data_IF_831732256554
#
_entry.id   IF_831732256554
#
_cell.length_a   1.000
_cell.length_b   1.000
_cell.length_c   1.000
_cell.angle_alpha   90.00
_cell.angle_beta   90.00
_cell.angle_gamma   90.00
#
_symmetry.space_group_name_H-M   'P 1'
#
loop_
_entity.id
_entity.type
_entity.pdbx_description
1 polymer ?
#
# COMPACT_ATOMS: atom_id res chain seq x y z
N UNK A 1 30.11 -2.15 -40.17
CA UNK A 1 29.98 -1.22 -38.53
C UNK A 1 30.39 -0.41 -38.07
N UNK A 2 28.95 0.23 -38.08
CA UNK A 2 28.60 1.47 -37.64
C UNK A 2 27.22 1.36 -36.35
N UNK A 3 27.64 2.04 -35.29
CA UNK A 3 27.00 1.12 -33.69
C UNK A 3 25.69 1.44 -33.94
N UNK A 4 24.47 0.73 -33.48
CA UNK A 4 22.92 0.91 -32.89
C UNK A 4 22.78 2.17 -32.09
N UNK A 5 22.00 2.61 -32.07
CA UNK A 5 21.52 3.64 -31.17
C UNK A 5 21.67 3.46 -29.84
N UNK A 6 21.87 3.54 -29.12
CA UNK A 6 21.80 3.64 -27.26
C UNK A 6 20.36 3.35 -27.18
N UNK A 7 19.91 2.01 -26.44
CA UNK A 7 18.02 2.14 -25.73
C UNK A 7 19.03 2.78 -24.58
N UNK A 8 18.48 3.85 -24.54
CA UNK A 8 18.33 4.12 -22.91
C UNK A 8 17.25 3.55 -22.06
N UNK A 9 17.41 2.01 -21.64
CA UNK A 9 16.71 1.42 -20.76
C UNK A 9 16.62 3.31 -19.37
N UNK A 10 15.01 3.60 -19.40
CA UNK A 10 15.08 4.47 -18.49
C UNK A 10 14.85 3.96 -16.92
N UNK A 11 15.77 4.00 -16.07
CA UNK A 11 16.09 3.06 -14.51
C UNK A 11 14.69 2.93 -13.41
N UNK A 12 13.67 4.69 -14.27
CA UNK A 12 13.11 5.11 -13.12
C UNK A 12 11.91 4.49 -12.95
N UNK A 13 11.34 3.57 -13.79
CA UNK A 13 10.15 2.83 -14.01
C UNK A 13 9.51 1.63 -13.44
N UNK A 14 11.04 1.07 -12.33
CA UNK A 14 10.94 0.21 -11.91
C UNK A 14 11.02 0.32 -10.45
N UNK A 15 11.69 1.16 -9.50
CA UNK A 15 11.17 1.16 -8.49
C UNK A 15 9.76 1.47 -7.67
N UNK A 16 8.91 2.00 -8.18
CA UNK A 16 7.25 1.89 -8.07
C UNK A 16 7.09 0.63 -7.76
N UNK A 17 6.88 0.01 -8.63
CA UNK A 17 6.02 -1.67 -9.00
C UNK A 17 7.31 -1.96 -8.04
N UNK A 18 8.57 -2.25 -7.85
CA UNK A 18 9.19 -3.21 -7.15
C UNK A 18 8.92 -2.61 -5.42
N UNK A 19 8.26 -1.57 -4.84
CA UNK A 19 7.93 -1.09 -3.61
C UNK A 19 6.81 -1.78 -3.64
N UNK A 20 5.47 -1.32 -4.97
CA UNK A 20 4.28 -2.68 -4.30
C UNK A 20 4.56 -3.62 -4.08
N UNK A 21 5.18 -4.54 -4.52
CA UNK A 21 5.40 -5.75 -4.26
C UNK A 21 6.15 -5.70 -3.34
N UNK A 22 6.69 -5.58 -2.91
CA UNK A 22 7.46 -5.67 -1.61
C UNK A 22 6.50 -5.28 0.10
N UNK A 23 5.54 -4.28 0.10
CA UNK A 23 4.89 -4.01 0.62
C UNK A 23 3.64 -5.14 0.84
N UNK A 24 2.88 -5.40 -0.50
CA UNK A 24 2.27 -6.75 -0.89
C UNK A 24 2.98 -7.95 0.17
N UNK A 25 4.27 -8.22 -0.44
CA UNK A 25 4.51 -9.17 0.38
C UNK A 25 4.74 -9.21 1.91
N UNK A 26 5.31 -8.42 2.34
CA UNK A 26 5.38 -7.97 3.83
C UNK A 26 3.81 -8.00 4.45
N UNK A 27 2.61 -7.21 3.80
CA UNK A 27 1.60 -7.62 4.59
C UNK A 27 0.87 -8.56 4.38
N UNK A 28 1.01 -9.77 3.27
CA UNK A 28 0.72 -10.88 2.82
C UNK A 28 1.75 -11.95 4.09
N UNK A 29 2.96 -11.68 4.37
CA UNK A 29 3.27 -12.61 5.54
C UNK A 29 3.15 -12.24 6.82
N UNK A 30 2.43 -10.58 7.04
CA UNK A 30 2.03 -10.61 7.94
C UNK A 30 0.03 -11.57 8.52
N UNK A 31 -0.23 -12.29 7.62
CA UNK A 31 -1.63 -12.35 7.47
C UNK A 31 -2.39 -11.94 6.78
N UNK A 32 -2.23 -10.61 6.34
CA UNK A 32 -3.47 -9.62 5.42
C UNK A 32 -3.75 -10.33 4.23
N UNK A 33 -4.90 -10.54 3.97
CA UNK A 33 -5.47 -10.65 2.71
C UNK A 33 -5.08 -9.46 1.94
N UNK A 34 -4.54 -9.70 0.81
CA UNK A 34 -4.12 -8.55 -0.17
C UNK A 34 -4.58 -8.43 -1.43
N UNK A 35 -5.17 -7.18 -1.59
CA UNK A 35 -5.87 -7.50 -3.40
C UNK A 35 -6.64 -8.43 -4.03
N UNK A 36 -7.90 -8.56 -2.46
CA UNK A 36 -8.94 -9.71 -2.42
C UNK A 36 -9.38 -9.74 -3.75
N UNK A 37 -9.30 -10.92 -4.67
CA UNK A 37 -10.65 -10.80 -5.95
C UNK A 37 -12.10 -11.19 -5.41
N UNK A 38 -12.23 -11.54 -4.16
CA UNK A 38 -13.61 -11.22 -3.52
C UNK A 38 -13.55 -10.95 -2.19
N UNK A 39 -14.01 -9.47 -2.07
CA UNK A 39 -14.11 -9.12 -0.46
C UNK A 39 -15.34 -9.80 0.52
N UNK A 40 -14.33 -10.31 1.60
CA UNK A 40 -14.87 -11.05 2.26
C UNK A 40 -15.65 -9.98 3.44
N UNK A 41 -16.42 -10.34 4.35
CA UNK A 41 -17.36 -9.11 5.32
C UNK A 41 -16.55 -8.59 6.00
N UNK A 42 -15.25 -9.28 6.16
CA UNK A 42 -14.04 -8.88 7.24
C UNK A 42 -13.11 -7.99 6.42
N UNK A 43 -13.20 -8.03 5.18
CA UNK A 43 -12.50 -6.62 4.98
C UNK A 43 -11.03 -7.64 3.76
N UNK A 44 -10.71 -6.77 3.37
CA UNK A 44 -9.31 -6.68 3.03
C UNK A 44 -8.30 -5.55 2.44
N UNK A 45 -7.13 -5.73 2.49
CA UNK A 45 -6.18 -4.19 1.96
C UNK A 45 -6.12 -4.71 0.45
N UNK A 46 -6.09 -3.05 0.69
CA UNK A 46 -5.88 -3.00 -1.22
C UNK A 46 -4.46 -2.06 -1.27
N UNK A 47 -3.96 -2.16 -2.12
CA UNK A 47 -2.40 -1.65 -2.26
C UNK A 47 -2.17 -0.78 -4.04
N UNK A 48 -2.01 0.39 -4.14
CA UNK A 48 -1.86 0.98 -4.98
C UNK A 48 -1.10 2.17 -5.39
N UNK A 49 0.08 2.33 -6.27
CA UNK A 49 0.79 3.02 -6.22
C UNK A 49 0.10 4.76 -6.70
N UNK A 50 0.28 5.58 -5.82
CA UNK A 50 -0.13 6.57 -6.30
C UNK A 50 1.19 7.44 -6.39
N UNK A 51 1.27 8.18 -7.83
CA UNK A 51 2.17 9.04 -7.96
C UNK A 51 2.85 10.34 -7.47
N UNK A 52 1.84 10.72 -6.20
CA UNK A 52 2.07 12.14 -6.05
C UNK A 52 2.72 11.61 -4.07
N UNK A 53 1.86 10.69 -3.55
CA UNK A 53 1.67 10.09 -2.15
C UNK A 53 3.01 8.78 -1.82
N UNK A 54 3.48 8.14 -3.04
CA UNK A 54 3.86 6.84 -2.95
C UNK A 54 2.77 5.60 -2.63
N UNK A 55 3.35 4.50 -2.35
CA UNK A 55 2.63 3.73 -2.32
C UNK A 55 1.22 3.55 -0.89
N UNK A 56 0.18 3.28 -0.93
CA UNK A 56 -1.22 3.72 -0.48
C UNK A 56 -1.77 2.33 -0.23
N UNK A 57 -2.05 1.96 0.68
CA UNK A 57 -2.52 0.94 1.50
C UNK A 57 -3.86 1.15 1.92
N UNK A 58 -5.04 0.85 1.63
CA UNK A 58 -6.45 0.81 2.05
C UNK A 58 -6.81 -0.21 2.81
N UNK A 59 -7.86 -0.21 3.58
CA UNK A 59 -8.35 -1.38 3.97
C UNK A 59 -9.88 -1.22 3.24
N UNK A 60 -10.13 -2.28 2.73
CA UNK A 60 -11.62 -2.31 2.27
C UNK A 60 -12.16 -3.44 2.57
N UNK A 61 -13.98 -2.89 2.66
CA UNK A 61 -14.45 -3.78 2.94
C UNK A 61 -15.87 -4.05 2.16
N UNK A 62 -16.35 -5.59 2.32
CA UNK A 62 -17.71 -5.68 0.90
C UNK A 62 -18.88 -4.36 1.90
N UNK A 63 -19.25 -3.77 3.12
CA UNK A 63 -19.74 -2.84 3.51
C UNK A 63 -19.44 -1.51 2.54
N UNK A 64 -18.31 -1.32 2.26
CA UNK A 64 -18.08 -0.07 1.69
C UNK A 64 -18.63 0.21 0.26
N UNK A 65 -18.60 -1.12 -0.23
CA UNK A 65 -19.37 -1.28 -1.84
C UNK A 65 -20.58 -1.53 -1.64
N UNK A 66 -21.40 -1.55 -0.32
CA UNK A 66 -22.97 -1.76 -0.66
C UNK A 66 -23.57 -0.74 0.48
N UNK A 67 -22.73 0.06 1.22
CA UNK A 67 -24.45 1.23 2.37
C UNK A 67 -23.06 1.96 2.85
N UNK A 68 -23.12 3.44 2.60
CA UNK A 68 -22.62 4.54 3.21
C UNK A 68 -22.32 4.73 4.55
N UNK A 69 -22.52 3.76 5.35
CA UNK A 69 -22.62 3.58 6.73
C UNK A 69 -21.21 3.04 7.44
N UNK A 70 -20.07 4.15 6.98
CA UNK A 70 -18.86 3.56 7.45
C UNK A 70 -18.26 3.80 9.27
N UNK A 71 -19.36 4.49 9.95
CA UNK A 71 -19.09 4.56 11.08
C UNK A 71 -18.75 3.48 11.73
N UNK A 72 -19.65 2.70 11.56
CA UNK A 72 -19.68 0.83 12.28
C UNK A 72 -18.65 0.35 12.33
N UNK A 73 -17.34 0.35 11.79
CA UNK A 73 -16.34 -0.09 11.35
C UNK A 73 -14.84 0.94 12.03
N UNK A 74 -15.25 2.36 12.44
CA UNK A 74 -14.32 3.24 12.69
C UNK A 74 -13.17 2.71 13.86
N UNK A 75 -13.93 1.90 14.37
CA UNK A 75 -12.84 1.28 15.99
C UNK A 75 -11.67 0.04 14.91
N UNK A 76 -12.38 -0.80 14.48
CA UNK A 76 -12.03 -1.44 13.09
C UNK A 76 -11.17 -1.08 12.67
N UNK A 77 -10.91 0.12 11.80
CA UNK A 77 -10.53 0.53 10.62
C UNK A 77 -9.10 1.23 11.69
N UNK A 78 -9.36 2.03 13.12
CA UNK A 78 -8.29 2.59 13.83
C UNK A 78 -7.22 1.64 14.33
N UNK A 79 -7.68 -0.06 14.49
CA UNK A 79 -6.57 -1.13 14.92
C UNK A 79 -6.04 -1.56 13.57
N UNK A 80 -6.44 -2.12 12.17
CA UNK A 80 -6.04 -2.22 11.14
C UNK A 80 -4.93 -1.06 10.75
N UNK A 81 -5.45 0.04 11.13
CA UNK A 81 -4.27 1.24 10.96
C UNK A 81 -3.15 1.01 11.59
N UNK A 82 -3.23 0.57 13.25
CA UNK A 82 -2.05 0.63 13.92
C UNK A 82 -1.37 -0.42 13.39
N UNK A 83 -1.47 -2.06 13.08
CA UNK A 83 -1.14 -2.79 12.67
C UNK A 83 -0.34 -2.19 12.00
N UNK A 84 -1.01 -2.17 10.94
CA UNK A 84 -0.07 -1.47 8.91
C UNK A 84 1.05 -0.60 9.78
N UNK A 85 0.41 0.43 10.59
CA UNK A 85 1.70 0.62 10.82
C UNK A 85 3.09 0.76 11.92
N UNK A 86 2.50 -0.19 12.34
CA UNK A 86 3.98 -0.84 12.99
C UNK A 86 4.12 -2.42 12.45
N UNK A 87 4.01 -2.72 11.37
CA UNK A 87 4.46 -3.58 10.88
C UNK A 87 5.03 -3.16 9.33
N UNK A 88 4.59 -1.91 8.98
CA UNK A 88 5.27 -1.39 7.58
C UNK A 88 6.81 -0.60 8.30
N UNK A 89 6.61 -0.28 9.60
CA UNK A 89 7.68 0.48 10.29
C UNK A 89 8.64 -0.16 10.79
N UNK A 90 8.45 -1.12 11.02
CA UNK A 90 9.55 -2.56 11.61
C UNK A 90 9.78 -3.57 10.63
N UNK A 91 9.19 -3.55 9.24
CA UNK A 91 10.01 -3.38 8.15
C UNK A 91 10.84 -2.76 7.71
N UNK A 92 11.07 -1.29 8.05
CA UNK A 92 12.40 0.02 7.64
C UNK A 92 11.01 0.59 6.85
N UNK A 93 10.22 0.52 6.63
CA UNK A 93 9.36 1.63 5.80
C UNK A 93 9.03 2.96 6.74
N UNK A 94 8.89 4.30 5.77
CA UNK A 94 8.58 5.74 6.02
C UNK A 94 6.89 5.23 6.15
N UNK A 95 6.32 5.34 6.96
CA UNK A 95 5.20 5.51 7.16
C UNK A 95 4.04 6.86 7.56
N UNK A 96 3.35 7.17 6.59
CA UNK A 96 2.69 8.20 6.89
C UNK A 96 1.14 7.54 7.14
N UNK A 97 0.04 8.23 7.87
CA UNK A 97 -1.31 7.65 7.86
C UNK A 97 -1.69 8.51 7.72
N UNK A 98 -2.56 9.02 6.89
CA UNK A 98 -4.01 9.76 6.90
C UNK A 98 -5.04 9.35 7.75
N UNK A 99 -5.71 10.06 8.70
CA UNK A 99 -6.49 10.26 9.05
C UNK A 99 -7.96 10.32 8.95
N UNK A 100 -8.21 10.89 7.83
CA UNK A 100 -9.39 11.36 7.34
C UNK A 100 -9.78 10.11 6.38
N UNK A 101 -8.83 9.64 6.00
CA UNK A 101 -9.24 8.41 4.81
C UNK A 101 -8.97 7.15 5.44
N UNK A 102 -8.49 6.79 6.52
CA UNK A 102 -7.75 5.77 7.39
C UNK A 102 -6.93 4.50 6.38
N UNK A 103 -6.54 5.76 5.28
CA UNK A 103 -5.05 5.75 4.03
C UNK A 103 -3.76 5.38 5.19
N UNK A 104 -3.21 4.07 4.70
CA UNK A 104 -1.64 4.33 5.20
C UNK A 104 -0.79 4.41 3.65
N UNK A 105 -0.02 5.19 3.80
CA UNK A 105 1.16 5.90 2.79
C UNK A 105 2.44 5.11 3.32
N UNK A 106 2.64 4.52 2.58
CA UNK A 106 4.36 3.77 2.08
C UNK A 106 5.14 5.20 1.60
N UNK A 107 5.69 5.38 1.70
CA UNK A 107 7.27 6.82 1.31
C UNK A 107 8.05 5.49 0.91
N UNK A 108 9.19 5.71 -0.26
CA UNK A 108 10.13 5.18 -0.32
C UNK A 108 11.31 5.76 0.27
N UNK A 109 12.05 4.91 1.08
CA UNK A 109 12.95 5.57 1.31
C UNK A 109 13.57 6.84 0.96
N UNK A 110 14.40 7.74 1.83
CA UNK A 110 14.91 8.84 1.08
C UNK A 110 16.26 8.29 0.39
N UNK A 111 16.34 8.81 -1.08
CA UNK A 111 17.85 7.72 -1.78
C UNK A 111 18.91 8.35 -0.70
N UNK A 112 19.80 7.58 0.04
CA UNK A 112 21.08 7.98 0.88
C UNK A 112 21.76 9.55 0.71
N UNK A 113 21.57 10.29 1.60
CA UNK A 113 22.43 11.60 1.25
C UNK A 113 24.33 10.94 1.41
#
# INVERSE_FOLDING_TARGET
MSPQPSEQASPEKSEPASLVARVRRELTRAGFVVDPTTLAVDGGLQVRHDPERGVVVAWITAAELTVSDLSHHDHIRSIVHLALSAILSDAGYQVTSDPASGEVIVAHPPAAA
#
